data_IF_847946366094
#
_entry.id   IF_847946366094
#
_cell.length_a   1.000
_cell.length_b   1.000
_cell.length_c   1.000
_cell.angle_alpha   90.00
_cell.angle_beta   90.00
_cell.angle_gamma   90.00
#
_symmetry.space_group_name_H-M   'P 1'
#
loop_
_entity.id
_entity.type
_entity.pdbx_description
1 polymer ?
#
# COMPACT_ATOMS: atom_id res chain seq x y z
N UNK A 1 11.49 -41.23 51.59
CA UNK A 1 10.49 -40.29 50.33
C UNK A 1 10.46 -40.38 49.08
N UNK A 2 12.15 -40.67 48.31
CA UNK A 2 12.49 -40.70 47.18
C UNK A 2 11.90 -42.05 47.10
N UNK A 3 12.09 -43.26 47.58
CA UNK A 3 12.05 -44.57 47.62
C UNK A 3 10.09 -45.05 47.42
N UNK A 4 9.40 -44.26 48.37
CA UNK A 4 8.07 -44.35 47.42
C UNK A 4 7.66 -43.81 46.28
N UNK A 5 8.25 -42.62 46.25
CA UNK A 5 8.33 -41.95 44.54
C UNK A 5 8.38 -43.16 43.56
N UNK A 6 9.81 -43.55 44.06
CA UNK A 6 10.40 -45.13 43.00
C UNK A 6 9.84 -45.74 42.88
N UNK A 7 9.10 -46.69 43.44
CA UNK A 7 8.20 -47.59 43.65
C UNK A 7 7.61 -47.15 42.97
N UNK A 8 6.43 -46.12 43.45
CA UNK A 8 5.18 -45.63 42.60
C UNK A 8 5.22 -45.45 41.04
N UNK A 9 6.92 -44.98 40.54
CA UNK A 9 7.06 -44.72 39.15
C UNK A 9 7.30 -45.94 38.77
N UNK A 10 7.65 -46.81 39.35
CA UNK A 10 7.95 -48.29 38.87
C UNK A 10 6.71 -48.91 38.24
N UNK A 11 5.42 -49.02 39.49
CA UNK A 11 3.82 -49.84 39.38
C UNK A 11 3.29 -49.05 38.27
N UNK A 12 3.56 -47.56 38.38
CA UNK A 12 2.82 -46.82 37.02
C UNK A 12 3.46 -47.38 35.97
N UNK A 13 4.93 -47.12 35.37
CA UNK A 13 5.54 -47.82 33.98
C UNK A 13 4.79 -49.17 33.62
N UNK A 14 5.06 -50.42 34.71
CA UNK A 14 4.73 -51.75 34.76
C UNK A 14 3.32 -52.08 34.27
N UNK A 15 2.33 -51.04 34.64
CA UNK A 15 0.68 -50.92 34.19
C UNK A 15 0.46 -50.59 33.04
N UNK A 16 1.61 -49.37 32.73
CA UNK A 16 1.44 -48.75 31.55
C UNK A 16 1.83 -49.29 30.28
N UNK A 17 2.89 -50.06 30.79
CA UNK A 17 2.91 -51.27 29.28
C UNK A 17 2.15 -52.50 29.39
N UNK A 18 0.97 -52.72 30.05
CA UNK A 18 -0.04 -53.73 30.13
C UNK A 18 -0.96 -53.01 29.89
N UNK A 19 -1.12 -51.66 29.80
CA UNK A 19 -2.33 -50.84 28.76
C UNK A 19 -2.23 -49.64 28.17
N UNK A 20 -1.20 -50.09 27.00
CA UNK A 20 -0.22 -49.14 26.46
C UNK A 20 -0.92 -48.58 25.52
N UNK A 21 -2.36 -49.66 24.90
CA UNK A 21 -3.02 -48.90 23.53
C UNK A 21 -4.19 -47.81 24.45
N UNK A 22 -4.33 -47.81 25.95
CA UNK A 22 -5.18 -46.61 26.42
C UNK A 22 -4.21 -45.31 26.55
N UNK A 23 -2.81 -45.91 26.83
CA UNK A 23 -2.06 -44.47 26.95
C UNK A 23 -1.70 -43.71 25.76
N UNK A 24 -1.33 -44.96 24.45
CA UNK A 24 -1.64 -44.43 23.14
C UNK A 24 -2.65 -43.43 23.04
N UNK A 25 -4.01 -43.95 23.13
CA UNK A 25 -5.30 -43.27 22.71
C UNK A 25 -5.57 -42.12 23.29
N UNK A 26 -5.20 -41.91 24.84
CA UNK A 26 -5.36 -40.50 25.51
C UNK A 26 -4.05 -39.85 25.26
N UNK A 27 -2.63 -40.30 24.99
CA UNK A 27 -1.63 -39.07 24.10
C UNK A 27 -2.04 -38.94 22.70
N UNK A 28 -3.09 -39.78 21.72
CA UNK A 28 -3.71 -39.21 20.72
C UNK A 28 -4.75 -38.14 20.68
N UNK A 29 -5.64 -38.63 21.84
CA UNK A 29 -6.61 -37.36 22.25
C UNK A 29 -6.08 -36.32 22.28
N UNK A 30 -4.95 -36.33 23.77
CA UNK A 30 -4.10 -35.12 24.10
C UNK A 30 -3.51 -33.71 22.90
N UNK A 31 -3.26 -34.58 22.23
CA UNK A 31 -2.30 -33.75 20.92
C UNK A 31 -2.96 -33.67 19.63
N UNK A 32 -4.61 -34.38 19.23
CA UNK A 32 -5.50 -34.22 18.67
C UNK A 32 -5.82 -32.51 19.11
N UNK A 33 -6.56 -32.68 20.50
CA UNK A 33 -6.82 -31.25 20.85
C UNK A 33 -6.59 -30.17 21.23
N UNK A 34 -4.86 -30.34 21.57
CA UNK A 34 -4.08 -29.53 21.61
C UNK A 34 -3.94 -28.78 19.98
N UNK A 35 -3.87 -29.88 19.05
CA UNK A 35 -3.50 -29.41 17.54
C UNK A 35 -5.07 -28.30 17.04
N UNK A 36 -5.94 -28.93 17.46
CA UNK A 36 -7.59 -28.45 17.58
C UNK A 36 -7.18 -26.76 18.36
N UNK A 37 -7.33 -27.07 19.43
CA UNK A 37 -6.85 -25.47 20.48
C UNK A 37 -5.83 -24.64 19.31
N UNK A 38 -4.90 -25.18 19.31
CA UNK A 38 -3.67 -24.17 18.51
C UNK A 38 -3.98 -23.83 17.26
N UNK A 39 -5.01 -24.35 16.62
CA UNK A 39 -5.36 -23.96 14.77
C UNK A 39 -5.99 -22.85 15.03
N UNK A 40 -6.67 -22.25 16.36
CA UNK A 40 -7.91 -21.76 15.87
C UNK A 40 -7.38 -20.09 15.97
N UNK A 41 -6.28 -19.52 17.08
CA UNK A 41 -5.21 -18.33 16.38
C UNK A 41 -4.79 -18.56 14.91
N UNK A 42 -3.99 -19.17 14.71
CA UNK A 42 -3.87 -19.39 13.04
C UNK A 42 -4.85 -19.19 12.37
N UNK A 43 -5.95 -19.68 12.46
CA UNK A 43 -7.14 -19.65 11.11
C UNK A 43 -7.87 -18.09 12.17
N UNK A 44 -7.95 -17.77 12.98
CA UNK A 44 -8.36 -16.11 13.45
C UNK A 44 -7.45 -14.97 12.36
N UNK A 45 -6.30 -15.21 12.74
CA UNK A 45 -5.02 -14.13 11.73
C UNK A 45 -5.36 -14.19 10.51
N UNK A 46 -5.40 -15.53 9.74
CA UNK A 46 -5.78 -15.70 8.33
C UNK A 46 -7.15 -15.20 7.94
N UNK A 47 -7.85 -15.06 8.49
CA UNK A 47 -9.03 -14.94 8.54
C UNK A 47 -9.18 -13.08 8.17
N UNK A 48 -8.81 -12.82 9.15
CA UNK A 48 -8.97 -11.23 9.69
C UNK A 48 -7.51 -10.99 8.43
N UNK A 49 -6.81 -10.90 8.78
CA UNK A 49 -6.27 -10.49 7.22
C UNK A 49 -6.62 -10.65 6.38
N UNK A 50 -7.51 -11.78 5.29
CA UNK A 50 -7.96 -11.84 4.23
C UNK A 50 -9.41 -10.69 4.34
N UNK A 51 -9.69 -10.56 5.54
CA UNK A 51 -11.18 -9.84 5.58
C UNK A 51 -10.16 -8.37 5.13
N UNK A 52 -8.94 -7.66 6.15
CA UNK A 52 -8.71 -6.37 6.14
C UNK A 52 -8.36 -6.29 4.14
N UNK A 53 -7.35 -6.98 3.78
CA UNK A 53 -6.89 -7.11 2.21
C UNK A 53 -8.42 -6.73 1.38
N UNK A 54 -9.18 -7.81 1.56
CA UNK A 54 -11.01 -7.64 1.02
C UNK A 54 -11.45 -5.95 1.26
N UNK A 55 -11.31 -5.77 2.39
CA UNK A 55 -12.40 -4.50 2.94
C UNK A 55 -11.20 -3.42 2.46
N UNK A 56 -9.61 -3.37 2.33
CA UNK A 56 -9.47 -2.13 1.62
C UNK A 56 -9.28 -2.12 -0.20
N UNK A 57 -9.31 -3.54 -0.74
CA UNK A 57 -9.59 -3.57 -2.42
C UNK A 57 -10.98 -2.91 -2.42
N UNK A 58 -12.29 -2.94 -1.29
CA UNK A 58 -13.27 -2.68 -1.80
C UNK A 58 -13.40 -1.18 -1.31
N UNK A 59 -12.28 -0.60 -0.35
CA UNK A 59 -12.86 0.69 0.06
C UNK A 59 -12.28 1.45 -0.85
N UNK A 60 -13.01 3.10 -0.87
CA UNK A 60 -12.42 4.06 -1.69
C UNK A 60 -11.00 4.58 -1.44
N UNK A 61 -10.48 4.98 -2.80
CA UNK A 61 -9.03 5.33 -2.60
C UNK A 61 -8.92 6.26 -1.33
N UNK A 62 -9.35 7.00 -1.22
CA UNK A 62 -9.45 8.09 -0.02
C UNK A 62 -9.27 7.63 1.51
N UNK A 63 -10.30 6.59 1.56
CA UNK A 63 -10.31 6.06 2.91
C UNK A 63 -8.72 5.03 3.17
N UNK A 64 -8.43 4.23 1.77
CA UNK A 64 -7.49 3.28 1.97
C UNK A 64 -6.22 3.91 1.74
N UNK A 65 -6.23 5.34 1.68
CA UNK A 65 -4.65 5.56 1.42
C UNK A 65 -4.66 6.54 2.40
N UNK A 66 -3.09 6.82 2.74
CA UNK A 66 -2.54 7.99 3.37
C UNK A 66 -2.31 9.16 2.73
N UNK A 67 -2.81 10.40 2.79
CA UNK A 67 -2.89 11.47 2.09
C UNK A 67 -2.09 12.47 2.97
N UNK A 68 -1.64 13.14 2.83
CA UNK A 68 -0.50 14.33 2.92
C UNK A 68 -0.75 15.44 2.13
N UNK A 69 -1.35 16.35 2.56
CA UNK A 69 -1.29 17.46 1.50
C UNK A 69 -0.90 18.53 2.26
N UNK A 70 0.23 19.32 1.54
CA UNK A 70 0.60 21.12 2.05
C UNK A 70 0.43 22.10 0.74
N UNK A 71 0.61 23.55 1.02
CA UNK A 71 1.08 24.23 0.12
C UNK A 71 2.56 24.64 0.62
N UNK A 72 3.43 24.38 -0.97
CA UNK A 72 4.87 24.17 -0.49
C UNK A 72 4.97 25.26 -1.92
N UNK A 73 6.37 26.37 -1.07
CA UNK A 73 7.04 26.96 -1.91
C UNK A 73 7.75 26.44 -2.90
N UNK A 74 8.37 26.35 -4.36
CA UNK A 74 8.87 25.64 -4.96
C UNK A 74 10.13 25.25 -4.29
N UNK A 75 11.27 26.60 -3.82
CA UNK A 75 12.58 26.38 -3.99
C UNK A 75 12.53 25.46 -2.63
N UNK A 76 11.23 24.95 -1.56
CA UNK A 76 11.39 23.94 -0.29
C UNK A 76 10.94 22.57 -1.24
N UNK A 77 10.41 22.65 -2.10
CA UNK A 77 9.59 21.57 -2.65
C UNK A 77 10.71 20.16 -2.78
N UNK A 78 11.81 19.92 -2.50
CA UNK A 78 12.92 18.41 -2.83
C UNK A 78 12.98 18.47 -0.70
N UNK A 79 12.98 19.75 -0.10
CA UNK A 79 13.66 19.45 1.50
C UNK A 79 12.07 19.06 1.85
N UNK A 80 10.94 19.05 1.08
CA UNK A 80 9.79 18.58 2.16
C UNK A 80 9.48 17.08 1.54
N UNK A 81 9.86 17.06 0.05
CA UNK A 81 9.96 15.77 -0.39
C UNK A 81 10.87 15.00 -0.20
N UNK A 82 11.70 14.68 0.27
CA UNK A 82 12.73 13.80 1.35
C UNK A 82 12.22 13.91 2.51
N UNK A 83 11.60 14.88 3.30
CA UNK A 83 11.36 14.49 4.53
C UNK A 83 9.75 13.46 4.62
N UNK A 84 8.70 13.90 3.81
CA UNK A 84 7.76 13.15 3.74
C UNK A 84 7.99 10.79 3.42
N UNK A 85 9.08 11.35 2.41
CA UNK A 85 9.46 9.90 1.94
C UNK A 85 10.56 9.18 3.21
N UNK A 86 11.46 9.85 3.76
CA UNK A 86 11.84 9.34 4.71
C UNK A 86 11.25 9.29 6.09
N UNK A 87 10.06 9.56 6.23
CA UNK A 87 8.84 9.31 7.18
C UNK A 87 8.12 8.10 7.21
N UNK A 88 7.88 8.53 5.47
CA UNK A 88 6.83 7.12 5.08
C UNK A 88 7.54 5.99 5.10
N UNK A 89 8.64 6.15 4.38
CA UNK A 89 9.57 4.72 4.31
C UNK A 89 9.55 4.30 4.96
N UNK A 90 10.02 4.92 6.70
CA UNK A 90 10.03 4.61 8.26
C UNK A 90 8.89 3.71 8.64
N UNK A 91 7.51 4.76 8.82
CA UNK A 91 6.57 4.31 9.38
C UNK A 91 5.78 3.44 8.43
N UNK A 92 6.01 2.90 7.28
CA UNK A 92 5.21 2.10 6.33
C UNK A 92 6.45 0.82 6.50
N UNK A 93 7.47 0.71 6.49
CA UNK A 93 8.49 -0.48 6.60
C UNK A 93 7.77 -1.70 6.78
N UNK A 94 6.94 -2.12 7.43
CA UNK A 94 7.04 -3.40 7.79
C UNK A 94 5.16 -3.99 6.90
N UNK A 95 4.58 -2.78 6.56
CA UNK A 95 3.26 -3.10 5.10
C UNK A 95 3.78 -3.08 3.79
N UNK A 96 5.00 -2.32 3.49
CA UNK A 96 5.00 -1.59 2.21
C UNK A 96 4.24 -0.91 1.74
N UNK A 97 3.99 -0.69 0.31
CA UNK A 97 3.25 0.15 -0.21
C UNK A 97 4.17 1.38 -1.10
N UNK A 98 3.86 1.84 -2.12
CA UNK A 98 4.39 2.60 -3.33
C UNK A 98 3.78 4.45 -2.40
N UNK A 99 4.61 4.98 -2.65
CA UNK A 99 4.50 6.44 -1.67
C UNK A 99 4.67 7.15 -4.00
N UNK A 100 3.48 7.78 -3.43
CA UNK A 100 3.36 8.21 -5.01
C UNK A 100 2.88 9.92 -4.76
N UNK A 101 4.06 11.03 -5.42
CA UNK A 101 3.69 12.14 -5.80
C UNK A 101 2.78 12.62 -6.33
N UNK A 102 1.67 13.54 -6.00
CA UNK A 102 1.12 14.33 -6.72
C UNK A 102 1.02 16.08 -6.46
N UNK A 103 1.57 17.03 -7.53
CA UNK A 103 1.07 18.55 -7.21
C UNK A 103 -0.06 19.20 -8.36
N UNK A 104 -0.39 20.01 -7.30
CA UNK A 104 -1.45 20.59 -8.15
C UNK A 104 -0.83 22.49 -8.48
N UNK A 105 -0.50 22.90 -9.36
CA UNK A 105 -0.45 24.70 -9.37
C UNK A 105 -1.20 25.83 -8.54
N UNK A 106 -1.18 26.85 -8.72
CA UNK A 106 -2.29 27.82 -8.32
C UNK A 106 -2.31 27.92 -9.83
N UNK A 107 -3.79 28.63 -10.20
CA UNK A 107 -3.84 28.96 -11.48
C UNK A 107 -3.23 29.86 -11.98
N UNK A 108 -2.58 29.67 -13.17
CA UNK A 108 -2.19 30.72 -14.36
C UNK A 108 -2.96 31.11 -15.50
N UNK A 109 -3.01 32.58 -15.87
CA UNK A 109 -3.68 33.45 -16.74
C UNK A 109 -2.90 32.61 -18.77
N UNK A 110 -3.58 31.97 -19.22
CA UNK A 110 -3.53 31.51 -20.41
C UNK A 110 -3.03 32.53 -21.50
N UNK A 111 -2.02 32.65 -22.23
CA UNK A 111 -1.66 33.75 -23.30
C UNK A 111 -2.37 34.21 -24.11
N UNK A 112 -2.14 35.55 -24.70
CA UNK A 112 -3.21 35.98 -25.32
C UNK A 112 -4.87 36.80 -25.02
N UNK A 113 -5.45 36.82 -23.64
CA UNK A 113 -5.87 37.36 -23.79
C UNK A 113 -6.18 38.60 -23.18
N UNK A 114 -7.45 39.10 -23.56
CA UNK A 114 -7.60 40.66 -23.18
C UNK A 114 -8.27 40.84 -21.65
N UNK A 115 -9.21 39.97 -21.73
CA UNK A 115 -9.92 39.69 -19.94
C UNK A 115 -9.36 38.21 -19.57
N UNK A 116 -8.75 37.97 -18.46
CA UNK A 116 -8.66 36.73 -18.01
C UNK A 116 -9.37 36.32 -17.31
N UNK A 117 -9.59 35.06 -18.25
CA UNK A 117 -11.27 34.26 -18.31
C UNK A 117 -10.78 33.15 -18.50
N UNK A 118 -9.71 32.56 -19.57
CA UNK A 118 -9.27 30.90 -19.35
C UNK A 118 -8.21 30.77 -18.17
N UNK A 119 -7.78 30.00 -17.15
CA UNK A 119 -7.06 29.79 -16.73
C UNK A 119 -6.37 28.26 -17.06
N UNK A 120 -5.56 28.06 -16.65
CA UNK A 120 -4.66 26.59 -16.97
C UNK A 120 -4.19 26.53 -15.12
N UNK A 121 -3.74 25.41 -15.08
CA UNK A 121 -3.27 24.55 -13.59
C UNK A 121 -2.45 23.28 -14.24
N UNK A 122 -0.94 23.63 -13.54
CA UNK A 122 -0.34 22.52 -13.94
C UNK A 122 -0.44 21.64 -12.58
N UNK A 123 -0.79 20.36 -12.82
CA UNK A 123 -0.55 19.12 -12.66
C UNK A 123 0.29 18.19 -12.55
N UNK A 124 0.86 17.60 -12.04
CA UNK A 124 2.02 16.30 -12.20
C UNK A 124 1.54 15.12 -11.16
N UNK A 125 1.65 14.11 -11.94
CA UNK A 125 1.18 12.57 -11.11
C UNK A 125 2.50 12.15 -10.90
N UNK A 126 3.04 11.23 -10.44
CA UNK A 126 4.08 10.13 -10.53
C UNK A 126 3.67 9.10 -11.51
N UNK A 127 4.10 8.74 -12.44
CA UNK A 127 3.75 7.35 -12.50
C UNK A 127 2.23 7.50 -13.85
N UNK A 128 1.99 8.60 -13.76
CA UNK A 128 0.44 8.49 -15.15
C UNK A 128 0.58 7.63 -15.96
N UNK A 129 1.77 7.63 -16.71
CA UNK A 129 1.83 6.76 -17.85
C UNK A 129 1.16 5.01 -17.93
N UNK A 130 1.21 4.80 -15.96
CA UNK A 130 0.93 3.88 -16.05
C UNK A 130 -0.61 3.31 -15.62
N UNK A 131 -1.65 4.56 -15.74
CA UNK A 131 -3.04 4.60 -15.29
C UNK A 131 -3.33 5.71 -16.67
N UNK A 132 -3.05 6.08 -17.65
CA UNK A 132 -3.32 6.79 -18.78
C UNK A 132 -2.96 6.52 -19.96
N UNK A 133 -3.83 6.64 -21.16
CA UNK A 133 -3.56 6.10 -22.59
C UNK A 133 -3.13 7.14 -22.98
N UNK A 134 -1.85 7.25 -24.13
CA UNK A 134 -1.61 7.96 -25.03
C UNK A 134 -2.38 7.85 -25.73
N UNK A 135 -3.18 9.33 -26.88
CA UNK A 135 -3.93 9.09 -27.63
C UNK A 135 -3.32 9.79 -28.73
N UNK A 136 -2.38 10.71 -28.83
CA UNK A 136 -1.70 11.25 -30.05
C UNK A 136 -0.03 11.63 -29.07
N UNK A 137 1.02 11.75 -29.66
CA UNK A 137 2.39 11.94 -29.21
C UNK A 137 2.84 10.98 -28.58
N UNK A 138 3.80 11.75 -27.44
CA UNK A 138 4.63 10.50 -26.99
C UNK A 138 4.76 11.37 -25.50
N UNK A 139 5.26 10.58 -24.50
CA UNK A 139 4.94 10.98 -23.43
C UNK A 139 6.30 12.00 -22.71
N UNK A 140 6.37 12.94 -22.22
CA UNK A 140 7.52 13.91 -22.01
C UNK A 140 8.83 13.54 -21.64
N UNK A 141 9.70 13.84 -21.84
CA UNK A 141 10.98 13.56 -21.70
C UNK A 141 11.18 14.39 -20.48
N UNK A 142 12.11 14.37 -19.66
CA UNK A 142 12.55 15.17 -18.30
C UNK A 142 13.46 15.62 -18.53
N UNK A 143 13.57 17.26 -18.15
CA UNK A 143 14.59 18.15 -18.37
C UNK A 143 14.56 18.28 -19.56
N UNK A 144 13.65 18.46 -20.62
CA UNK A 144 13.46 19.15 -21.93
C UNK A 144 13.52 20.23 -22.10
N UNK A 145 14.06 21.09 -23.25
CA UNK A 145 13.99 21.88 -23.66
C UNK A 145 13.46 22.86 -25.18
N UNK A 146 12.36 23.02 -25.50
CA UNK A 146 11.92 23.23 -24.32
C UNK A 146 10.78 22.49 -23.63
N UNK A 147 10.13 22.77 -22.07
CA UNK A 147 9.38 21.60 -21.16
C UNK A 147 8.19 21.39 -22.25
N UNK A 148 8.28 19.82 -22.51
CA UNK A 148 7.22 19.08 -22.82
C UNK A 148 6.09 18.58 -21.82
N UNK A 149 4.87 18.89 -22.22
CA UNK A 149 4.03 18.75 -20.86
C UNK A 149 2.34 18.15 -21.92
N UNK A 150 2.34 17.02 -20.95
CA UNK A 150 0.84 16.55 -21.35
C UNK A 150 -0.52 17.04 -21.24
N UNK A 151 -1.39 16.82 -21.86
CA UNK A 151 -2.70 17.65 -22.21
C UNK A 151 -3.70 16.07 -21.91
N UNK A 152 -4.75 16.18 -21.63
CA UNK A 152 -5.95 15.88 -21.67
C UNK A 152 -6.96 15.74 -22.54
N UNK A 153 -7.23 15.07 -23.45
CA UNK A 153 -7.77 14.66 -25.05
C UNK A 153 -8.66 15.76 -25.13
N UNK A 154 -9.78 16.01 -23.81
CA UNK A 154 -10.33 16.97 -23.51
C UNK A 154 -10.25 18.13 -23.57
N UNK A 155 -8.98 18.72 -22.94
CA UNK A 155 -8.40 19.94 -22.64
C UNK A 155 -7.86 20.65 -24.25
N UNK A 156 -7.07 19.76 -24.64
CA UNK A 156 -6.77 20.10 -26.40
C UNK A 156 -7.43 19.98 -27.42
N UNK A 157 -8.68 19.83 -27.25
CA UNK A 157 -10.28 19.84 -28.07
C UNK A 157 -10.44 21.11 -27.53
N UNK A 158 -10.96 21.87 -26.43
CA UNK A 158 -11.61 22.69 -25.57
C UNK A 158 -10.31 23.96 -26.35
N UNK A 159 -8.80 24.04 -26.17
CA UNK A 159 -8.05 24.70 -26.31
C UNK A 159 -7.59 24.85 -27.94
N UNK A 160 -8.16 24.12 -28.68
CA UNK A 160 -7.75 23.55 -29.97
C UNK A 160 -5.99 23.75 -30.41
N UNK A 161 -5.66 22.77 -28.98
CA UNK A 161 -4.10 22.32 -29.11
C UNK A 161 -3.74 21.17 -29.37
N UNK A 162 -2.78 20.86 -30.52
CA UNK A 162 -2.18 19.76 -31.34
C UNK A 162 -0.95 19.35 -30.55
N UNK A 163 -0.42 18.32 -30.64
CA UNK A 163 0.39 17.80 -30.63
C UNK A 163 2.15 18.59 -31.39
N UNK A 164 2.90 19.52 -31.00
CA UNK A 164 4.15 20.49 -31.24
C UNK A 164 3.82 22.08 -31.69
N UNK A 165 1.92 21.90 -30.90
CA UNK A 165 1.80 23.25 -30.59
C UNK A 165 2.45 24.13 -29.35
N UNK A 166 3.49 25.19 -29.35
CA UNK A 166 3.58 25.74 -28.18
C UNK A 166 3.36 26.65 -27.32
N UNK A 167 3.56 26.74 -26.37
CA UNK A 167 2.31 27.64 -25.24
C UNK A 167 3.53 28.89 -24.66
N UNK A 168 3.25 30.35 -24.39
CA UNK A 168 4.20 30.47 -23.48
C UNK A 168 3.66 31.62 -22.62
#
# INVERSE_FOLDING_TARGET
MLSIFAAAWRVILKRGRADWLILAAALLIITLATTLLSSGPIYAAAVSLSGLHRTLHDAPVAAANVQISARIVPDDLQRFDDAVVRVGSGAFAATGGPIARTGVSDSYALPNQQDVRDLAVFSFFDGIENHATMVDGRWPQTMSNPIEAVLSDEAGRLLGLSVGNEVT
#
